data_IF_180722851029
#
_entry.id   IF_180722851029
#
_cell.length_a   1.000
_cell.length_b   1.000
_cell.length_c   1.000
_cell.angle_alpha   90.00
_cell.angle_beta   90.00
_cell.angle_gamma   90.00
#
_symmetry.space_group_name_H-M   'P 1'
#
loop_
_entity.id
_entity.type
_entity.pdbx_description
1 polymer ?
#
# COMPACT_ATOMS: atom_id res chain seq x y z
N UNK A 1 -10.96 24.42 42.29
CA UNK A 1 -10.49 24.68 40.75
C UNK A 1 -9.12 23.56 40.61
N UNK A 2 -8.00 23.54 41.47
CA UNK A 2 -6.87 22.62 41.24
C UNK A 2 -7.04 21.48 41.30
N UNK A 3 -8.36 20.90 41.64
CA UNK A 3 -8.73 19.30 41.89
C UNK A 3 -8.99 18.67 40.42
N UNK A 4 -10.27 20.07 39.67
CA UNK A 4 -11.07 19.82 38.35
C UNK A 4 -9.51 19.56 37.54
N UNK A 5 -8.44 20.61 37.45
CA UNK A 5 -8.12 20.84 36.60
C UNK A 5 -7.12 19.76 36.33
N UNK A 6 -6.56 19.17 37.38
CA UNK A 6 -5.80 17.67 37.28
C UNK A 6 -6.66 16.28 36.52
N UNK A 7 -7.98 16.74 36.68
CA UNK A 7 -8.97 15.28 36.10
C UNK A 7 -8.93 15.84 34.34
N UNK A 8 -8.99 16.99 34.27
CA UNK A 8 -9.12 17.23 32.65
C UNK A 8 -8.14 17.29 32.54
N UNK A 9 -6.39 17.10 32.93
CA UNK A 9 -5.39 17.01 32.10
C UNK A 9 -5.26 15.53 32.16
N UNK A 10 -5.59 14.91 32.86
CA UNK A 10 -5.70 13.29 32.36
C UNK A 10 -6.34 12.82 31.28
N UNK A 11 -7.73 13.57 31.40
CA UNK A 11 -8.76 13.42 30.33
C UNK A 11 -7.65 13.77 28.82
N UNK A 12 -6.55 14.61 28.68
CA UNK A 12 -6.06 14.98 27.54
C UNK A 12 -5.27 14.68 27.28
N UNK A 13 -4.22 13.28 28.38
CA UNK A 13 -3.53 12.47 27.97
C UNK A 13 -4.07 11.41 27.20
N UNK A 14 -5.44 11.06 27.65
CA UNK A 14 -5.94 9.31 27.39
C UNK A 14 -6.24 10.06 25.42
N UNK A 15 -6.81 10.81 25.15
CA UNK A 15 -7.36 11.46 23.97
C UNK A 15 -5.91 11.45 22.88
N UNK A 16 -4.52 11.66 23.53
CA UNK A 16 -3.80 11.83 22.79
C UNK A 16 -3.01 10.48 22.08
N UNK A 17 -3.05 9.42 23.17
CA UNK A 17 -2.85 8.35 22.93
C UNK A 17 -3.61 7.26 22.30
N UNK A 18 -4.58 7.85 22.09
CA UNK A 18 -5.56 6.62 21.07
C UNK A 18 -5.31 7.33 19.90
N UNK A 19 -5.09 8.36 19.34
CA UNK A 19 -4.85 8.76 18.04
C UNK A 19 -3.60 8.35 17.36
N UNK A 20 -2.42 8.47 18.26
CA UNK A 20 -1.32 7.38 17.61
C UNK A 20 -1.49 6.07 17.17
N UNK A 21 -2.28 5.18 18.16
CA UNK A 21 -2.61 4.24 17.88
C UNK A 21 -3.27 3.78 16.60
N UNK A 22 -4.67 4.46 16.56
CA UNK A 22 -5.08 4.67 14.85
C UNK A 22 -4.56 4.88 13.90
N UNK A 23 -3.00 5.95 13.96
CA UNK A 23 -2.41 5.83 12.78
C UNK A 23 -1.90 4.81 12.46
N UNK A 24 -1.19 3.99 13.62
CA UNK A 24 -0.20 2.93 13.23
C UNK A 24 -1.57 1.87 12.64
N UNK A 25 -2.43 1.59 13.43
CA UNK A 25 -3.11 0.54 12.81
C UNK A 25 -3.37 0.26 11.14
N UNK A 26 -3.57 1.87 11.12
CA UNK A 26 -4.05 2.40 9.36
C UNK A 26 -2.94 2.01 8.17
N UNK A 27 -1.66 1.57 9.02
CA UNK A 27 -0.59 0.99 8.00
C UNK A 27 -0.02 -0.08 7.79
N UNK A 28 -1.05 -1.02 8.58
CA UNK A 28 -0.54 -2.77 9.03
C UNK A 28 -2.38 -2.96 8.64
N UNK A 29 -3.16 -2.34 7.31
CA UNK A 29 -4.31 -3.84 7.15
C UNK A 29 -4.55 -4.69 7.50
N UNK A 30 -5.04 -5.47 8.11
CA UNK A 30 -5.04 -7.30 7.96
C UNK A 30 -6.12 -7.38 7.22
N UNK A 31 -5.40 -7.55 5.81
CA UNK A 31 -6.38 -8.06 4.76
C UNK A 31 -6.66 -9.52 4.94
N UNK A 32 -8.50 -9.70 4.77
CA UNK A 32 -8.46 -11.36 5.42
C UNK A 32 -9.40 -11.60 3.51
N UNK A 33 -8.39 -10.84 2.37
CA UNK A 33 -9.29 -10.71 1.13
C UNK A 33 -7.77 -11.45 0.23
N UNK A 34 -8.19 -12.57 -0.44
CA UNK A 34 -7.01 -13.50 -1.45
C UNK A 34 -6.58 -12.28 -2.19
N UNK A 35 -7.57 -10.81 -2.85
CA UNK A 35 -7.39 -9.95 -3.66
C UNK A 35 -8.17 -8.54 -3.26
N UNK A 36 -6.89 -7.65 -3.10
CA UNK A 36 -7.37 -6.39 -3.25
C UNK A 36 -6.99 -5.72 -3.79
N UNK A 37 -7.93 -4.53 -3.56
CA UNK A 37 -8.04 -3.28 -5.13
C UNK A 37 -7.81 -2.28 -3.95
N UNK A 38 -6.51 -1.06 -4.13
CA UNK A 38 -5.89 -0.03 -3.82
C UNK A 38 -6.00 1.12 -4.94
N UNK A 39 -6.45 2.19 -4.56
CA UNK A 39 -6.55 3.33 -4.56
C UNK A 39 -5.76 4.23 -4.87
N UNK A 40 -4.66 4.83 -5.82
CA UNK A 40 -3.55 5.74 -5.87
C UNK A 40 -4.01 7.31 -5.22
N UNK A 41 -3.71 7.78 -4.08
CA UNK A 41 -3.96 9.37 -3.41
C UNK A 41 -3.31 9.80 -4.55
N UNK A 42 -2.90 9.94 -5.24
CA UNK A 42 -1.79 10.99 -6.20
C UNK A 42 -2.42 10.61 -7.32
N UNK A 43 -3.28 9.95 -8.22
CA UNK A 43 -3.89 9.12 -9.35
C UNK A 43 -4.69 8.82 -10.01
N UNK A 44 -5.38 8.41 -10.49
CA UNK A 44 -6.81 8.24 -10.68
C UNK A 44 -6.65 6.37 -11.37
N UNK A 45 -5.63 6.06 -10.83
CA UNK A 45 -4.62 4.35 -10.84
C UNK A 45 -5.42 3.92 -9.93
N UNK A 46 -5.95 2.61 -10.11
CA UNK A 46 -6.13 1.32 -9.16
C UNK A 46 -5.16 0.57 -9.27
N UNK A 47 -4.70 -0.64 -8.14
CA UNK A 47 -4.12 -1.65 -8.37
C UNK A 47 -4.39 -2.35 -7.50
N UNK A 48 -4.82 -3.59 -8.39
CA UNK A 48 -5.29 -4.94 -8.34
C UNK A 48 -3.74 -6.20 -6.99
N UNK A 49 -3.93 -6.59 -5.90
CA UNK A 49 -2.89 -7.08 -5.37
C UNK A 49 -3.76 -8.37 -4.65
N UNK A 50 -2.91 -9.45 -4.89
CA UNK A 50 -2.91 -10.77 -4.59
C UNK A 50 -2.33 -10.65 -2.98
N UNK A 51 -2.99 -10.89 -1.85
CA UNK A 51 -2.08 -10.73 -0.75
C UNK A 51 -1.41 -11.95 -0.11
N UNK A 52 -1.69 -13.24 -1.37
CA UNK A 52 -1.43 -14.46 -0.37
C UNK A 52 0.06 -14.14 -1.19
N UNK A 53 0.30 -13.98 -2.90
CA UNK A 53 1.31 -14.19 -3.62
C UNK A 53 2.23 -13.12 -3.78
N UNK A 54 1.55 -11.96 -3.89
CA UNK A 54 2.30 -10.36 -4.01
C UNK A 54 1.72 -10.56 -5.65
N UNK A 55 1.46 -11.25 -6.26
CA UNK A 55 1.31 -10.96 -8.10
C UNK A 55 0.62 -9.07 -8.12
N UNK A 56 0.63 -8.56 -8.93
CA UNK A 56 0.65 -7.17 -8.94
C UNK A 56 -0.34 -6.59 -10.33
N UNK A 57 -0.94 -6.01 -10.32
CA UNK A 57 -1.55 -5.36 -11.55
C UNK A 57 -2.19 -4.40 -11.54
N UNK A 58 -1.74 -3.26 -12.11
CA UNK A 58 -2.49 -1.95 -11.98
C UNK A 58 -4.11 -2.05 -13.13
N UNK A 59 -4.47 -1.39 -12.67
CA UNK A 59 -5.90 -1.30 -13.05
C UNK A 59 -6.56 -0.05 -13.48
N UNK A 60 -6.51 0.51 -14.88
CA UNK A 60 -6.62 1.54 -15.24
C UNK A 60 -8.11 1.73 -16.29
N UNK A 61 -8.98 2.47 -15.51
CA UNK A 61 -10.36 3.54 -15.28
C UNK A 61 -10.37 3.98 -16.37
N UNK A 62 -10.34 3.80 -17.75
CA UNK A 62 -10.88 4.97 -18.17
C UNK A 62 -11.74 6.45 -18.30
N UNK A 63 -11.98 7.75 -18.19
CA UNK A 63 -12.61 8.79 -17.58
C UNK A 63 -13.33 9.34 -19.08
N UNK A 64 -12.40 9.00 -19.80
CA UNK A 64 -13.33 9.49 -21.64
C UNK A 64 -13.23 8.38 -22.61
N UNK A 65 -14.52 8.32 -23.63
CA UNK A 65 -14.21 7.67 -24.61
C UNK A 65 -13.25 6.63 -24.99
N UNK A 66 -11.82 7.91 -25.16
CA UNK A 66 -10.75 7.53 -25.76
C UNK A 66 -9.58 7.10 -25.31
N UNK A 67 -10.07 7.08 -23.20
CA UNK A 67 -9.04 6.76 -22.14
C UNK A 67 -8.85 5.46 -22.49
N UNK A 68 -7.57 4.51 -22.25
CA UNK A 68 -7.41 3.24 -22.21
C UNK A 68 -7.83 2.73 -21.10
N UNK A 69 -8.71 1.94 -21.19
CA UNK A 69 -9.18 0.99 -20.29
C UNK A 69 -8.37 -0.50 -20.18
N UNK A 70 -7.56 -0.93 -19.18
CA UNK A 70 -7.11 -2.08 -19.46
C UNK A 70 -6.79 -2.48 -17.20
N UNK A 71 -6.01 -3.89 -17.99
CA UNK A 71 -5.37 -4.23 -16.65
C UNK A 71 -4.14 -4.36 -17.34
N UNK A 72 -2.76 -3.98 -16.88
CA UNK A 72 -1.26 -4.11 -16.88
C UNK A 72 -0.50 -4.90 -15.58
N UNK A 73 -0.30 -5.88 -16.28
CA UNK A 73 0.56 -6.65 -15.01
C UNK A 73 1.97 -6.11 -14.83
N UNK A 74 1.89 -6.06 -13.43
CA UNK A 74 3.18 -5.57 -12.81
C UNK A 74 3.81 -7.17 -12.32
N UNK A 75 3.45 -7.40 -11.63
CA UNK A 75 4.18 -8.65 -11.33
C UNK A 75 2.99 -10.02 -11.48
N UNK A 76 3.81 -11.09 -12.15
CA UNK A 76 2.52 -12.32 -12.65
C UNK A 76 3.15 -13.36 -11.72
N UNK A 77 4.57 -13.12 -11.29
CA UNK A 77 5.07 -14.27 -10.51
C UNK A 77 4.76 -14.29 -8.56
N UNK A 78 4.68 -15.50 -8.48
CA UNK A 78 4.53 -15.54 -6.83
C UNK A 78 5.68 -14.70 -6.18
N UNK A 79 5.69 -14.34 -5.37
CA UNK A 79 6.89 -13.91 -4.58
C UNK A 79 7.87 -14.82 -3.31
N UNK A 80 6.46 -15.74 -2.68
CA UNK A 80 6.48 -16.89 -2.43
C UNK A 80 6.44 -18.19 -2.64
N UNK A 81 6.73 -19.76 -2.41
CA UNK A 81 6.28 -20.54 -2.67
C UNK A 81 5.24 -20.75 -1.94
N UNK A 82 4.34 -21.68 -2.29
CA UNK A 82 2.82 -22.42 -1.76
C UNK A 82 2.70 -22.53 -0.65
N UNK A 83 3.40 -23.28 -0.18
CA UNK A 83 3.53 -23.65 1.28
C UNK A 83 3.49 -22.17 2.29
N UNK A 84 3.83 -21.27 1.73
CA UNK A 84 4.04 -19.75 2.84
C UNK A 84 3.05 -18.94 2.02
N UNK A 85 2.01 -19.42 1.57
CA UNK A 85 1.31 -18.22 1.24
C UNK A 85 -0.01 -18.49 1.81
N UNK A 86 -0.19 -17.23 2.31
CA UNK A 86 -1.70 -16.84 3.13
C UNK A 86 -1.94 -15.94 3.38
N UNK A 87 -3.30 -15.47 3.34
CA UNK A 87 -4.18 -13.88 3.20
C UNK A 87 -3.53 -12.36 4.01
N UNK A 88 -3.30 -11.42 3.71
CA UNK A 88 -2.87 -10.58 4.34
C UNK A 88 -1.41 -10.53 4.30
N UNK A 89 -0.65 -11.36 3.73
CA UNK A 89 0.76 -11.67 3.78
C UNK A 89 1.34 -10.08 3.32
N UNK A 90 1.15 -9.58 2.15
CA UNK A 90 1.37 -8.75 1.21
C UNK A 90 0.54 -7.85 1.30
N UNK A 91 1.09 -6.36 1.30
CA UNK A 91 0.70 -5.32 1.63
C UNK A 91 1.19 -4.29 0.63
N UNK A 92 0.27 -3.27 0.20
CA UNK A 92 0.95 -2.12 -0.87
C UNK A 92 0.79 -0.74 0.33
N UNK A 93 2.30 -0.01 0.18
CA UNK A 93 1.97 1.32 0.82
C UNK A 93 2.31 2.36 -0.32
N UNK A 94 1.65 3.15 -0.30
CA UNK A 94 1.80 4.20 -1.35
C UNK A 94 2.79 5.57 -0.58
N UNK A 95 3.32 6.04 -1.17
CA UNK A 95 3.82 7.43 -0.87
C UNK A 95 2.96 8.32 -1.51
N UNK A 96 2.60 9.48 -0.66
CA UNK A 96 1.22 10.57 -0.55
C UNK A 96 1.54 11.55 -1.86
N UNK A 97 3.04 11.90 -2.13
CA UNK A 97 3.31 12.65 -3.28
C UNK A 97 3.86 12.05 -4.43
N UNK A 98 4.06 10.94 -4.73
CA UNK A 98 5.01 10.37 -6.07
C UNK A 98 4.45 8.97 -6.60
N UNK A 99 4.84 8.83 -7.91
CA UNK A 99 3.96 7.50 -8.12
C UNK A 99 4.74 6.60 -8.20
N UNK A 100 4.96 6.48 -6.73
CA UNK A 100 6.31 5.03 -6.24
C UNK A 100 5.35 4.54 -4.66
N UNK A 101 5.66 3.43 -5.14
CA UNK A 101 5.02 2.89 -4.03
C UNK A 101 5.51 1.27 -3.70
N UNK A 102 5.66 0.91 -2.26
CA UNK A 102 6.01 0.11 -1.58
C UNK A 102 5.14 -1.43 -1.45
N UNK A 103 5.44 -2.09 -2.18
CA UNK A 103 4.99 -3.60 -1.81
C UNK A 103 6.06 -4.51 -0.36
N UNK A 104 5.35 -4.64 0.42
CA UNK A 104 5.92 -5.25 1.85
C UNK A 104 5.53 -6.61 2.19
N UNK A 105 6.00 -7.53 2.46
CA UNK A 105 6.24 -9.07 3.03
C UNK A 105 6.03 -8.62 4.31
N UNK A 106 4.58 -8.93 4.72
CA UNK A 106 4.21 -8.41 6.46
C UNK A 106 5.37 -10.00 7.56
N UNK A 107 5.40 -10.85 6.48
CA UNK A 107 5.79 -11.67 7.35
C UNK A 107 7.09 -11.87 7.51
N UNK A 108 8.52 -11.72 6.65
CA UNK A 108 9.53 -11.61 6.79
C UNK A 108 10.04 -10.40 6.17
N UNK A 109 9.36 -9.33 6.20
CA UNK A 109 9.91 -7.44 6.36
C UNK A 109 11.03 -7.17 4.80
N UNK A 110 10.55 -8.14 3.58
CA UNK A 110 11.19 -8.04 2.41
C UNK A 110 10.41 -6.98 1.69
N UNK A 111 10.77 -5.91 1.22
CA UNK A 111 10.38 -5.02 0.72
C UNK A 111 10.91 -4.59 -1.30
N UNK A 112 9.46 -4.35 -1.81
CA UNK A 112 10.37 -3.72 -3.21
C UNK A 112 9.43 -2.58 -3.26
N UNK A 113 10.24 -1.90 -4.15
CA UNK A 113 9.91 -0.62 -4.70
C UNK A 113 9.04 -0.99 -5.63
N UNK A 114 7.84 0.09 -6.02
CA UNK A 114 6.84 0.06 -7.49
C UNK A 114 7.14 1.51 -7.81
N UNK A 115 8.04 1.69 -8.87
CA UNK A 115 7.70 2.97 -9.41
C UNK A 115 8.15 2.53 -10.79
N UNK A 116 6.90 4.46 -11.48
CA UNK A 116 6.74 4.58 -12.91
C UNK A 116 8.63 5.31 -13.26
N UNK A 117 8.79 4.59 -14.32
CA UNK A 117 9.12 5.19 -15.65
C UNK A 117 8.63 5.97 -16.18
N UNK A 118 8.58 6.83 -16.39
CA UNK A 118 7.79 7.85 -17.08
C UNK A 118 8.44 8.00 -18.51
N UNK A 119 7.95 7.64 -19.77
CA UNK A 119 8.46 7.13 -21.05
C UNK A 119 7.62 8.74 -21.52
N UNK A 120 8.29 8.73 -22.87
CA UNK A 120 8.31 10.29 -23.69
C UNK A 120 6.85 9.86 -24.12
N UNK A 121 5.72 9.03 -24.12
CA UNK A 121 4.99 8.99 -24.25
C UNK A 121 4.15 9.19 -22.72
N UNK A 122 3.26 9.45 -22.48
CA UNK A 122 2.15 9.63 -21.39
C UNK A 122 1.98 8.78 -20.18
N UNK A 123 2.06 7.52 -21.02
CA UNK A 123 2.11 6.26 -20.61
C UNK A 123 3.06 6.15 -19.65
N UNK A 124 2.35 5.44 -18.30
CA UNK A 124 3.31 4.97 -17.44
C UNK A 124 3.54 3.89 -17.01
N UNK A 125 4.48 3.19 -16.78
CA UNK A 125 4.83 2.15 -16.75
C UNK A 125 5.97 1.73 -15.51
N UNK A 126 5.20 0.63 -15.13
CA UNK A 126 5.87 0.88 -13.61
C UNK A 126 6.66 -1.14 -13.65
N UNK A 127 7.55 -0.69 -12.80
CA UNK A 127 8.19 -1.38 -12.55
C UNK A 127 8.83 -1.95 -11.18
N UNK A 128 9.28 -3.38 -10.60
CA UNK A 128 8.86 -3.56 -9.11
C UNK A 128 10.62 -4.20 -9.07
N UNK A 129 11.47 -3.55 -8.21
CA UNK A 129 12.74 -3.73 -7.99
C UNK A 129 12.80 -3.99 -6.01
N UNK A 130 13.66 -5.04 -6.22
CA UNK A 130 13.70 -5.41 -4.30
C UNK A 130 14.10 -4.63 -3.70
N UNK A 131 13.86 -3.56 -2.56
CA UNK A 131 14.76 -2.94 -1.65
C UNK A 131 16.29 -2.95 -1.08
N UNK A 132 17.28 -2.70 -1.40
CA UNK A 132 17.97 -3.33 -0.30
C UNK A 132 18.28 -2.69 0.88
N UNK A 133 18.91 -3.00 1.88
CA UNK A 133 19.57 -2.66 3.56
C UNK A 133 20.23 -2.01 2.92
N UNK A 134 20.69 -0.53 3.35
CA UNK A 134 21.94 0.27 3.26
C UNK A 134 22.81 -0.46 4.98
N UNK A 135 23.70 -0.78 4.76
CA UNK A 135 24.79 -0.80 5.42
C UNK A 135 25.13 0.19 6.38
#
# INVERSE_FOLDING_TARGET
MKRIMIVMLLFVSMACSAQSQIQLDSLIQTYNTTWHLYKSPSTSLFFSLNTCTGELKQVSLGTTLSSRRGITVINARPLVPAEAQYKGRFALVFHPSSHAFVLFDTEDGRAWEISSRKTFSLDYHYQMSPLSESE
#
